data_IF_451270222283
#
_entry.id   IF_451270222283
#
_cell.length_a   1.000
_cell.length_b   1.000
_cell.length_c   1.000
_cell.angle_alpha   90.00
_cell.angle_beta   90.00
_cell.angle_gamma   90.00
#
_symmetry.space_group_name_H-M   'P 1'
#
loop_
_entity.id
_entity.type
_entity.pdbx_description
1 polymer ?
#
# COMPACT_ATOMS: atom_id res chain seq x y z
N UNK A 1 16.36 -17.53 61.53
CA UNK A 1 15.68 -17.66 60.23
C UNK A 1 14.21 -17.82 60.35
N UNK A 2 13.28 -17.48 60.06
CA UNK A 2 11.97 -17.89 60.18
C UNK A 2 11.56 -18.98 59.31
N UNK A 3 11.42 -20.52 60.36
CA UNK A 3 11.75 -21.42 60.20
C UNK A 3 10.49 -22.26 60.76
N UNK A 4 10.15 -23.24 60.32
CA UNK A 4 8.69 -23.81 60.76
C UNK A 4 7.37 -23.38 61.29
N UNK A 5 6.96 -22.40 60.78
CA UNK A 5 5.92 -21.17 61.10
C UNK A 5 4.86 -21.94 60.49
N UNK A 6 3.53 -22.46 61.20
CA UNK A 6 2.56 -23.13 60.02
C UNK A 6 1.26 -22.02 59.70
N UNK A 7 1.58 -20.94 59.98
CA UNK A 7 0.73 -19.66 59.65
C UNK A 7 0.99 -18.94 58.51
N UNK A 8 0.21 -17.69 58.73
CA UNK A 8 0.99 -16.48 57.69
C UNK A 8 1.94 -15.95 58.68
N UNK A 9 3.05 -14.96 57.89
CA UNK A 9 3.78 -14.28 58.15
C UNK A 9 3.52 -13.09 57.71
N UNK A 10 2.98 -12.10 58.76
CA UNK A 10 2.97 -10.86 58.50
C UNK A 10 4.11 -9.81 58.91
N UNK A 11 4.57 -9.13 57.95
CA UNK A 11 5.68 -8.17 58.67
C UNK A 11 4.98 -6.72 58.10
N UNK A 12 4.61 -6.40 59.11
CA UNK A 12 3.78 -4.88 59.02
C UNK A 12 5.06 -3.87 59.37
N UNK A 13 5.62 -3.23 58.82
CA UNK A 13 6.34 -2.40 58.76
C UNK A 13 5.72 -0.97 58.77
N UNK A 14 5.80 0.20 59.84
CA UNK A 14 5.69 1.65 59.50
C UNK A 14 6.10 2.20 58.98
N UNK A 15 7.38 1.82 58.58
CA UNK A 15 8.31 2.74 57.37
C UNK A 15 8.68 1.57 56.54
N UNK A 16 9.76 1.65 56.16
CA UNK A 16 10.21 0.77 54.62
C UNK A 16 10.41 -0.90 55.28
N UNK A 17 10.44 -1.77 54.15
CA UNK A 17 10.69 -3.17 54.65
C UNK A 17 12.34 -3.42 53.72
N UNK A 18 13.46 -2.97 54.50
CA UNK A 18 14.92 -3.59 53.23
C UNK A 18 15.22 -5.30 53.34
N UNK A 19 15.13 -5.58 52.31
CA UNK A 19 15.98 -6.48 52.10
C UNK A 19 17.22 -6.77 51.29
N UNK A 20 17.85 -6.82 52.11
CA UNK A 20 19.49 -6.70 51.89
C UNK A 20 20.25 -8.07 52.14
N UNK A 21 20.08 -8.92 50.72
CA UNK A 21 20.25 -9.85 50.05
C UNK A 21 22.20 -9.53 49.75
N UNK A 22 22.74 -9.37 50.39
CA UNK A 22 24.35 -9.71 50.20
C UNK A 22 24.82 -10.72 49.22
N UNK A 23 23.81 -11.99 48.94
CA UNK A 23 23.48 -12.71 47.81
C UNK A 23 23.32 -12.33 46.27
N UNK A 24 22.94 -11.47 46.11
CA UNK A 24 22.17 -10.01 45.33
C UNK A 24 20.62 -10.54 44.96
N UNK A 25 20.06 -11.87 45.46
CA UNK A 25 19.00 -12.50 44.99
C UNK A 25 17.47 -12.41 45.98
N UNK A 26 16.57 -12.05 46.05
CA UNK A 26 15.33 -12.12 46.66
C UNK A 26 14.80 -13.35 45.93
N UNK A 27 14.38 -15.26 46.62
CA UNK A 27 13.91 -16.18 46.03
C UNK A 27 12.54 -16.72 46.70
N UNK A 28 11.68 -16.61 45.21
CA UNK A 28 10.54 -17.43 46.30
C UNK A 28 10.27 -18.77 46.03
N UNK A 29 10.11 -19.75 46.99
CA UNK A 29 10.11 -21.02 46.58
C UNK A 29 8.81 -21.50 47.23
N UNK A 30 8.61 -22.95 46.86
CA UNK A 30 7.43 -23.83 46.90
C UNK A 30 8.11 -25.10 47.25
N UNK A 31 8.05 -25.60 48.55
CA UNK A 31 8.57 -27.21 49.02
C UNK A 31 10.41 -27.08 48.67
N UNK A 32 11.16 -26.06 48.65
CA UNK A 32 12.15 -26.15 48.30
C UNK A 32 12.61 -25.78 47.03
N UNK A 33 11.70 -25.45 46.02
CA UNK A 33 12.09 -25.58 44.39
C UNK A 33 12.06 -24.00 44.39
N UNK A 34 12.67 -23.28 43.88
CA UNK A 34 12.84 -21.65 43.71
C UNK A 34 11.71 -21.80 42.35
N UNK A 35 10.73 -20.62 42.46
CA UNK A 35 9.48 -20.81 41.41
C UNK A 35 10.07 -19.69 40.69
N UNK A 36 10.07 -18.13 41.77
CA UNK A 36 10.06 -17.08 41.31
C UNK A 36 11.98 -16.30 41.94
N UNK A 37 12.58 -15.62 40.97
CA UNK A 37 13.91 -15.00 41.29
C UNK A 37 13.44 -13.74 41.01
N UNK A 38 14.26 -12.92 42.23
CA UNK A 38 14.43 -11.37 41.75
C UNK A 38 15.69 -11.36 42.19
N UNK A 39 16.79 -10.78 40.80
CA UNK A 39 18.29 -10.51 40.79
C UNK A 39 18.31 -8.84 40.81
N UNK A 40 18.73 -8.39 41.94
CA UNK A 40 19.19 -7.68 42.49
C UNK A 40 20.28 -7.20 41.99
N UNK A 41 21.41 -7.91 42.09
CA UNK A 41 22.80 -6.87 41.37
C UNK A 41 23.51 -8.15 41.30
N UNK A 42 23.48 -9.28 41.15
CA UNK A 42 24.27 -10.51 40.26
C UNK A 42 24.36 -10.24 38.91
N UNK A 43 23.18 -9.36 38.27
CA UNK A 43 23.26 -9.25 36.76
C UNK A 43 24.02 -7.93 36.46
N UNK A 44 24.60 -7.10 35.88
CA UNK A 44 25.54 -6.11 35.47
C UNK A 44 24.54 -5.27 34.81
N UNK A 45 23.94 -4.42 34.87
CA UNK A 45 23.44 -3.39 34.13
C UNK A 45 21.68 -3.75 34.57
N UNK A 46 21.13 -4.76 35.09
CA UNK A 46 20.02 -4.97 34.66
C UNK A 46 19.27 -5.67 36.33
N UNK A 47 18.05 -5.53 36.45
CA UNK A 47 17.58 -5.89 37.72
C UNK A 47 16.63 -7.59 36.42
N UNK A 48 16.41 -8.99 37.11
CA UNK A 48 16.08 -9.78 36.40
C UNK A 48 14.64 -10.48 37.15
N UNK A 49 13.65 -10.31 36.70
CA UNK A 49 12.58 -11.30 37.36
C UNK A 49 12.32 -12.47 36.61
N UNK A 50 13.27 -13.62 36.83
CA UNK A 50 12.87 -15.32 36.02
C UNK A 50 12.29 -15.89 36.46
N UNK A 51 11.30 -16.19 36.34
CA UNK A 51 10.51 -18.22 36.67
C UNK A 51 11.72 -19.12 36.40
N UNK A 52 11.62 -19.78 37.30
CA UNK A 52 12.68 -20.71 37.39
C UNK A 52 12.41 -22.17 36.92
N UNK A 53 10.87 -22.12 36.62
CA UNK A 53 10.03 -23.63 36.20
C UNK A 53 9.79 -23.27 34.79
N UNK A 54 10.85 -24.03 33.97
CA UNK A 54 10.01 -23.85 32.73
C UNK A 54 9.08 -23.86 31.99
N UNK A 55 7.73 -24.48 32.41
CA UNK A 55 6.59 -24.31 32.25
C UNK A 55 5.92 -23.47 32.44
N UNK A 56 6.63 -22.53 33.09
CA UNK A 56 5.38 -21.32 33.79
C UNK A 56 6.16 -20.16 32.73
N UNK A 57 4.63 -19.56 33.27
CA UNK A 57 4.52 -18.16 32.33
C UNK A 57 4.35 -17.05 33.83
N UNK A 58 4.89 -16.17 33.41
CA UNK A 58 4.19 -14.66 34.10
C UNK A 58 3.38 -14.06 34.23
N UNK A 59 2.30 -14.04 34.63
CA UNK A 59 0.78 -13.42 34.19
C UNK A 59 0.53 -12.62 34.83
N UNK A 60 -0.23 -11.22 34.43
CA UNK A 60 -0.60 -10.78 34.71
C UNK A 60 -2.44 -10.21 35.23
N UNK A 61 -3.29 -10.31 36.34
CA UNK A 61 -4.45 -10.33 36.18
C UNK A 61 -5.06 -9.34 36.99
N UNK A 62 -6.47 -9.02 36.23
CA UNK A 62 -7.52 -8.61 36.93
C UNK A 62 -8.15 -9.34 38.07
N UNK A 63 -8.61 -8.08 39.23
CA UNK A 63 -9.26 -8.90 40.17
C UNK A 63 -10.65 -9.32 40.02
N UNK A 64 -11.03 -9.97 38.60
CA UNK A 64 -11.82 -10.62 38.35
C UNK A 64 -11.64 -12.64 38.20
N UNK A 65 -9.89 -12.46 37.92
CA UNK A 65 -9.60 -13.66 37.83
C UNK A 65 -9.48 -13.50 36.15
N UNK A 66 -9.39 -12.64 35.36
CA UNK A 66 -8.64 -12.88 33.76
C UNK A 66 -7.45 -11.99 33.24
N UNK A 67 -7.05 -12.34 32.36
CA UNK A 67 -5.72 -12.20 32.15
C UNK A 67 -5.39 -10.94 31.45
N UNK A 68 -4.63 -10.12 31.71
CA UNK A 68 -4.32 -8.57 31.23
C UNK A 68 -3.47 -9.20 30.22
N UNK A 69 -2.17 -9.73 30.84
CA UNK A 69 -0.80 -10.23 30.13
C UNK A 69 0.05 -10.89 30.45
N UNK A 70 0.35 -11.79 29.22
CA UNK A 70 1.34 -13.15 29.89
C UNK A 70 2.58 -13.05 29.26
N UNK A 71 3.61 -13.04 29.96
CA UNK A 71 5.13 -13.16 29.45
C UNK A 71 5.53 -14.58 29.59
N UNK A 72 5.56 -15.13 28.51
CA UNK A 72 5.32 -16.94 28.65
C UNK A 72 6.90 -17.55 28.06
N UNK A 73 6.66 -18.50 28.67
CA UNK A 73 7.81 -19.75 28.40
C UNK A 73 8.85 -19.24 26.74
N UNK A 74 7.45 -19.14 25.43
CA UNK A 74 7.94 -19.41 24.79
C UNK A 74 8.05 -17.91 23.91
N UNK A 75 8.58 -17.29 24.59
CA UNK A 75 9.09 -15.71 24.81
C UNK A 75 8.36 -14.95 24.08
N UNK A 76 6.97 -15.07 24.38
CA UNK A 76 5.72 -14.11 23.62
C UNK A 76 5.44 -13.12 24.74
N UNK A 77 4.57 -12.13 24.81
CA UNK A 77 3.87 -11.24 25.17
C UNK A 77 2.14 -11.53 24.25
N UNK A 78 1.58 -12.49 25.39
CA UNK A 78 0.12 -12.60 25.04
C UNK A 78 -0.32 -11.20 25.72
N UNK A 79 -1.50 -11.10 24.73
CA UNK A 79 -2.74 -9.44 25.46
C UNK A 79 -4.21 -10.84 25.58
N UNK A 80 -4.61 -10.50 26.76
CA UNK A 80 -5.91 -11.34 26.86
C UNK A 80 -5.29 -13.17 27.04
N UNK A 81 -5.27 -13.86 26.49
CA UNK A 81 -5.05 -15.10 26.97
C UNK A 81 -3.68 -16.28 26.08
N UNK A 82 -3.37 -17.15 26.41
CA UNK A 82 -2.29 -17.97 25.94
C UNK A 82 -3.17 -18.77 24.47
N UNK A 83 -2.82 -18.58 23.49
CA UNK A 83 -3.50 -18.74 22.28
C UNK A 83 -3.99 -17.87 21.18
N UNK A 84 -4.48 -16.77 21.71
CA UNK A 84 -5.05 -15.04 21.19
C UNK A 84 -3.73 -14.45 20.40
N UNK A 85 -3.78 -13.02 21.15
CA UNK A 85 -3.06 -12.22 20.02
C UNK A 85 -2.06 -12.20 21.12
N UNK A 86 -0.75 -11.81 20.06
CA UNK A 86 1.01 -11.78 20.81
C UNK A 86 1.64 -11.10 20.17
N UNK A 87 2.98 -10.63 20.82
CA UNK A 87 4.03 -9.72 20.14
C UNK A 87 5.40 -10.71 20.70
N UNK A 88 5.83 -10.95 18.94
CA UNK A 88 7.25 -11.48 19.65
C UNK A 88 8.12 -11.28 18.53
N UNK A 89 9.69 -11.26 18.83
CA UNK A 89 11.27 -11.03 18.03
C UNK A 89 11.26 -12.41 17.60
N UNK A 90 11.59 -12.92 16.64
CA UNK A 90 12.40 -14.17 16.07
C UNK A 90 13.92 -13.87 15.95
N UNK A 91 14.28 -12.70 16.11
CA UNK A 91 15.71 -12.14 15.96
C UNK A 91 15.96 -11.22 14.78
N UNK A 92 15.08 -11.51 13.54
CA UNK A 92 15.20 -10.59 12.45
C UNK A 92 13.90 -9.87 12.63
N UNK A 93 13.23 -10.08 12.73
CA UNK A 93 11.40 -9.78 12.19
C UNK A 93 10.81 -9.52 13.97
N UNK A 94 9.74 -8.62 14.16
CA UNK A 94 8.81 -8.27 14.74
C UNK A 94 7.38 -8.99 14.31
N UNK A 95 7.12 -9.63 15.15
CA UNK A 95 5.58 -9.97 14.58
C UNK A 95 4.57 -9.38 15.87
N UNK A 96 3.36 -8.77 15.10
CA UNK A 96 2.33 -8.83 15.72
C UNK A 96 1.17 -9.60 15.32
N UNK A 97 0.96 -10.58 16.07
CA UNK A 97 -0.47 -11.78 16.25
C UNK A 97 -1.52 -11.38 16.30
N UNK A 98 -2.65 -11.06 15.25
CA UNK A 98 -4.01 -11.38 16.20
C UNK A 98 -4.56 -12.81 15.31
N UNK A 99 -5.53 -13.26 16.23
CA UNK A 99 -6.69 -14.12 15.66
C UNK A 99 -7.23 -13.96 14.49
N UNK A 100 -7.64 -12.61 13.90
CA UNK A 100 -8.62 -12.08 13.35
C UNK A 100 -7.25 -10.71 12.34
N UNK A 101 -7.87 -9.90 12.22
CA UNK A 101 -7.52 -8.36 11.86
C UNK A 101 -6.78 -7.59 13.10
N UNK A 102 -5.26 -7.03 12.95
CA UNK A 102 -4.85 -6.03 13.72
C UNK A 102 -5.63 -4.91 13.50
N UNK A 103 -6.83 -4.32 14.28
CA UNK A 103 -7.24 -3.28 13.88
C UNK A 103 -6.75 -1.95 14.76
N UNK A 104 -6.14 -0.91 13.94
CA UNK A 104 -5.98 -0.03 13.57
C UNK A 104 -7.02 1.34 14.22
N UNK A 105 -7.20 2.43 15.18
CA UNK A 105 -8.10 3.18 15.17
C UNK A 105 -8.37 3.72 13.98
N UNK A 106 -9.65 4.38 13.41
CA UNK A 106 -9.93 5.07 11.76
C UNK A 106 -9.17 6.49 12.34
N UNK A 107 -8.56 6.84 11.29
CA UNK A 107 -7.28 7.77 10.90
C UNK A 107 -6.04 7.69 11.97
N UNK A 108 -5.85 6.62 12.34
CA UNK A 108 -4.80 5.82 12.70
C UNK A 108 -3.88 4.99 11.44
N UNK A 109 -3.04 5.01 11.00
CA UNK A 109 -2.38 4.40 10.01
C UNK A 109 -1.06 3.63 10.66
N UNK A 110 0.14 3.50 9.94
CA UNK A 110 1.21 2.71 9.74
C UNK A 110 1.89 3.69 9.17
N UNK A 111 2.71 4.50 10.23
CA UNK A 111 3.89 5.42 9.76
C UNK A 111 5.01 5.02 9.33
N UNK A 112 5.80 5.27 8.41
CA UNK A 112 7.29 4.98 8.23
C UNK A 112 7.94 5.98 8.07
N UNK A 113 8.96 6.03 9.04
CA UNK A 113 10.02 7.15 9.61
C UNK A 113 9.34 8.97 9.91
N UNK A 114 9.11 10.00 9.43
CA UNK A 114 9.25 10.87 9.59
C UNK A 114 7.56 11.71 9.39
N UNK A 115 6.62 10.48 9.43
CA UNK A 115 4.88 11.15 9.50
C UNK A 115 4.88 11.52 8.16
N UNK A 116 5.61 11.91 7.30
CA UNK A 116 5.45 12.08 5.84
C UNK A 116 4.27 10.48 4.54
N UNK A 117 4.99 9.52 4.90
CA UNK A 117 4.82 8.09 4.67
C UNK A 117 3.59 7.54 5.72
N UNK A 118 2.64 7.19 5.15
CA UNK A 118 1.39 6.41 5.45
C UNK A 118 0.48 5.37 4.98
N UNK A 119 0.33 4.23 5.21
CA UNK A 119 -0.66 3.83 5.06
C UNK A 119 -2.33 3.95 6.58
N UNK A 120 -3.29 4.05 6.02
CA UNK A 120 -4.51 4.71 6.62
C UNK A 120 -5.62 4.23 6.38
N UNK A 121 -7.39 4.05 6.57
CA UNK A 121 -8.14 3.92 5.91
C UNK A 121 -8.67 4.78 7.23
N UNK A 122 -9.88 5.49 6.55
CA UNK A 122 -10.78 6.20 7.34
C UNK A 122 -12.19 5.72 7.45
N UNK A 123 -11.93 4.33 6.74
CA UNK A 123 -13.60 3.35 6.74
C UNK A 123 -14.27 3.98 5.61
N UNK A 124 -13.99 4.35 4.94
CA UNK A 124 -14.29 4.58 3.24
C UNK A 124 -13.45 3.82 2.30
N UNK A 125 -12.35 4.30 2.43
CA UNK A 125 -11.14 3.87 1.69
C UNK A 125 -10.15 3.49 2.15
N UNK A 126 -8.85 3.31 1.42
CA UNK A 126 -7.74 3.24 1.96
C UNK A 126 -6.79 4.19 1.10
N UNK A 127 -5.68 4.75 2.06
CA UNK A 127 -5.18 5.99 1.56
C UNK A 127 -3.70 5.20 1.87
N UNK A 128 -2.65 5.84 0.69
CA UNK A 128 -1.50 5.14 0.82
C UNK A 128 -0.81 6.81 0.43
N UNK A 129 -0.34 7.26 1.36
CA UNK A 129 0.44 8.67 1.60
C UNK A 129 1.89 8.84 1.36
N UNK A 130 2.64 9.00 0.06
CA UNK A 130 4.28 9.93 0.42
C UNK A 130 4.47 10.39 -1.17
N UNK A 131 5.89 10.06 -1.29
CA UNK A 131 6.17 10.83 -2.85
C UNK A 131 5.50 10.47 -3.90
N UNK A 132 6.62 9.05 -4.41
CA UNK A 132 6.33 8.28 -5.11
C UNK A 132 5.84 6.81 -4.72
N UNK A 133 4.93 6.08 -5.28
CA UNK A 133 4.52 4.89 -4.43
C UNK A 133 4.97 3.98 -5.52
N UNK A 134 5.43 3.50 -5.14
CA UNK A 134 6.16 2.47 -6.19
C UNK A 134 5.70 1.47 -6.26
N UNK A 135 5.16 0.41 -7.30
CA UNK A 135 4.35 -0.53 -7.33
C UNK A 135 5.12 -1.88 -7.80
N UNK A 136 6.00 -2.45 -7.41
CA UNK A 136 7.19 -3.26 -7.98
C UNK A 136 6.80 -4.82 -8.03
N UNK A 137 5.99 -4.94 -8.73
CA UNK A 137 5.46 -6.80 -9.27
C UNK A 137 5.82 -7.51 -9.51
N UNK A 138 6.34 -8.68 -9.46
CA UNK A 138 7.12 -9.46 -10.12
C UNK A 138 6.31 -10.07 -11.39
N UNK A 139 4.39 -9.75 -11.27
CA UNK A 139 3.61 -10.19 -12.00
C UNK A 139 3.08 -8.82 -12.37
N UNK A 140 1.46 -8.83 -12.32
CA UNK A 140 0.43 -7.84 -12.62
C UNK A 140 0.13 -6.88 -11.55
N UNK A 141 0.41 -5.70 -11.23
CA UNK A 141 -0.76 -4.81 -10.66
C UNK A 141 -2.32 -5.12 -11.22
N UNK A 142 -2.60 -6.54 -10.52
CA UNK A 142 -4.70 -6.55 -10.54
C UNK A 142 -5.14 -5.40 -10.60
N UNK A 143 -6.76 -5.02 -11.39
CA UNK A 143 -7.58 -4.57 -10.55
C UNK A 143 -8.84 -5.18 -10.72
N UNK A 144 -10.02 -5.24 -10.73
CA UNK A 144 -10.85 -5.66 -10.81
C UNK A 144 -12.00 -5.46 -11.84
N UNK A 145 -12.79 -6.31 -12.60
CA UNK A 145 -13.10 -5.58 -13.93
C UNK A 145 -13.96 -4.63 -13.63
N UNK A 146 -14.35 -3.69 -14.82
CA UNK A 146 -14.75 -2.46 -14.72
C UNK A 146 -14.41 -1.74 -13.42
N UNK A 147 -12.98 -2.23 -12.70
CA UNK A 147 -12.21 -0.76 -11.84
C UNK A 147 -11.23 -0.36 -12.80
N UNK A 148 -10.31 0.65 -11.98
CA UNK A 148 -9.42 1.63 -12.94
C UNK A 148 -8.75 2.04 -12.19
N UNK A 149 -7.59 3.12 -12.64
CA UNK A 149 -6.81 4.21 -11.81
C UNK A 149 -7.77 4.98 -12.44
N UNK A 150 -8.19 4.88 -11.21
CA UNK A 150 -9.16 6.45 -11.24
C UNK A 150 -8.13 7.68 -11.12
N UNK A 151 -8.17 8.89 -11.64
CA UNK A 151 -7.49 10.42 -11.54
C UNK A 151 -8.15 11.51 -11.76
N UNK A 152 -8.12 11.65 -10.41
CA UNK A 152 -8.63 13.85 -10.12
C UNK A 152 -10.31 13.07 -10.62
N UNK A 153 -11.10 12.03 -10.04
CA UNK A 153 -12.63 11.89 -9.85
C UNK A 153 -13.62 11.33 -11.10
N UNK A 154 -13.11 11.71 -12.34
CA UNK A 154 -13.46 11.20 -13.09
C UNK A 154 -12.92 10.78 -14.48
N UNK A 155 -11.60 10.69 -14.66
CA UNK A 155 -10.60 10.81 -15.70
C UNK A 155 -10.26 9.27 -15.06
N UNK A 156 -10.38 8.19 -16.16
CA UNK A 156 -10.32 6.98 -15.36
C UNK A 156 -9.24 5.83 -17.15
N UNK A 157 -8.46 4.97 -16.57
CA UNK A 157 -7.51 4.06 -17.09
C UNK A 157 -8.33 2.39 -16.84
N UNK A 158 -9.37 2.03 -17.27
CA UNK A 158 -9.49 0.74 -16.93
C UNK A 158 -10.04 -0.08 -18.51
N UNK A 159 -10.08 -1.65 -17.71
CA UNK A 159 -10.27 -2.49 -18.16
C UNK A 159 -11.62 -3.39 -17.81
N UNK A 160 -12.59 -3.52 -18.83
CA UNK A 160 -14.11 -4.55 -18.91
C UNK A 160 -13.29 -5.94 -18.91
N UNK A 161 -12.66 -6.26 -19.18
CA UNK A 161 -12.06 -8.12 -19.99
C UNK A 161 -12.25 -8.10 -21.30
N UNK A 162 -12.43 -7.10 -21.90
CA UNK A 162 -12.22 -7.29 -23.56
C UNK A 162 -11.56 -5.82 -24.39
N UNK A 163 -11.42 -4.83 -23.47
CA UNK A 163 -10.69 -3.80 -24.12
C UNK A 163 -10.07 -2.85 -23.29
N UNK A 164 -9.32 -1.74 -23.37
CA UNK A 164 -8.71 -0.78 -22.56
C UNK A 164 -9.33 0.15 -22.43
N UNK A 165 -10.03 1.22 -21.95
CA UNK A 165 -10.42 1.88 -21.80
C UNK A 165 -9.89 3.08 -21.37
N UNK A 166 -9.66 4.63 -22.39
CA UNK A 166 -9.26 6.04 -21.47
C UNK A 166 -10.50 6.83 -21.51
N UNK A 167 -11.21 6.76 -20.13
CA UNK A 167 -12.40 7.88 -19.72
C UNK A 167 -11.81 8.97 -19.31
N UNK A 168 -12.32 10.28 -20.30
CA UNK A 168 -11.95 11.63 -19.82
C UNK A 168 -13.40 12.09 -19.71
N UNK A 169 -13.48 13.27 -18.71
CA UNK A 169 -14.86 13.76 -18.03
C UNK A 169 -15.23 14.75 -19.73
N UNK A 170 -16.65 15.40 -19.22
CA UNK A 170 -17.06 16.14 -20.40
C UNK A 170 -16.67 17.12 -20.96
N UNK A 171 -16.65 17.33 -22.07
CA UNK A 171 -15.94 17.99 -22.79
C UNK A 171 -14.17 17.89 -22.96
N UNK A 172 -13.44 17.37 -22.36
CA UNK A 172 -12.19 16.84 -22.17
C UNK A 172 -12.23 15.90 -22.99
N UNK A 173 -10.69 16.10 -23.69
CA UNK A 173 -9.95 15.41 -24.56
C UNK A 173 -8.92 14.29 -24.12
N UNK A 174 -8.76 13.27 -24.55
CA UNK A 174 -7.36 12.24 -24.70
C UNK A 174 -5.98 13.25 -25.27
N UNK A 175 -5.67 14.06 -24.65
CA UNK A 175 -4.21 15.27 -25.22
C UNK A 175 -3.44 13.86 -25.04
N UNK A 176 -2.36 14.31 -25.91
CA UNK A 176 -1.15 13.47 -26.68
C UNK A 176 -0.27 14.53 -26.38
N UNK A 177 1.07 14.57 -26.16
CA UNK A 177 2.08 16.07 -25.92
C UNK A 177 2.25 16.43 -27.25
N UNK A 178 2.21 17.58 -27.57
CA UNK A 178 2.96 17.86 -28.58
C UNK A 178 4.60 17.61 -29.19
N UNK A 179 4.43 17.20 -30.52
CA UNK A 179 4.89 16.04 -31.28
C UNK A 179 5.27 14.83 -31.12
N UNK A 180 3.84 14.45 -30.23
CA UNK A 180 3.91 12.90 -29.68
C UNK A 180 2.68 12.89 -30.49
N UNK A 181 2.64 11.33 -30.99
CA UNK A 181 1.64 10.65 -31.64
C UNK A 181 1.49 9.55 -31.08
N UNK A 182 0.16 8.97 -31.41
CA UNK A 182 -0.40 7.43 -31.15
C UNK A 182 -0.12 6.71 -32.30
N UNK A 183 1.24 5.83 -31.65
CA UNK A 183 1.60 4.67 -32.42
C UNK A 183 1.05 3.57 -32.27
N UNK A 184 0.54 2.71 -33.59
CA UNK A 184 0.03 1.35 -33.67
C UNK A 184 1.08 0.61 -33.86
N UNK A 185 3.05 0.61 -33.84
CA UNK A 185 3.62 -0.58 -34.10
C UNK A 185 5.19 -0.55 -33.91
N UNK A 186 5.63 -0.31 -34.80
CA UNK A 186 7.13 0.62 -35.13
C UNK A 186 7.11 2.23 -35.22
N UNK A 187 7.44 2.95 -34.64
CA UNK A 187 7.43 4.63 -34.62
C UNK A 187 7.47 4.77 -36.11
N UNK A 188 7.19 4.57 -37.25
CA UNK A 188 6.62 4.62 -38.48
C UNK A 188 5.61 5.40 -38.67
N UNK A 189 4.46 5.20 -37.97
CA UNK A 189 2.65 5.29 -38.44
C UNK A 189 2.58 5.78 -37.29
N UNK A 190 2.21 6.76 -37.63
CA UNK A 190 1.63 7.79 -36.43
C UNK A 190 0.44 8.70 -36.86
N UNK A 191 -0.41 9.15 -35.69
CA UNK A 191 -1.44 10.58 -35.82
C UNK A 191 -1.08 11.33 -34.61
N UNK A 192 -0.27 12.42 -35.58
CA UNK A 192 -0.02 13.27 -34.43
C UNK A 192 -0.65 14.65 -34.55
N UNK A 193 -0.79 15.87 -33.64
CA UNK A 193 -0.73 16.97 -33.78
C UNK A 193 0.05 17.68 -33.57
N UNK A 194 0.22 19.09 -33.86
CA UNK A 194 1.69 20.02 -33.73
C UNK A 194 0.52 21.67 -33.17
N UNK A 195 -0.39 21.70 -32.67
CA UNK A 195 -1.77 22.43 -32.63
C UNK A 195 -1.45 23.44 -33.42
N UNK A 196 -2.08 23.17 -34.86
CA UNK A 196 -1.85 23.73 -36.01
C UNK A 196 -2.77 22.60 -36.89
N UNK A 197 -2.11 21.94 -37.52
CA UNK A 197 -2.90 20.43 -37.91
C UNK A 197 -2.81 19.20 -37.56
N UNK A 198 -3.54 18.24 -37.80
CA UNK A 198 -3.34 16.66 -37.60
C UNK A 198 -2.63 15.99 -38.42
N UNK A 199 -1.37 15.45 -38.48
CA UNK A 199 -0.49 14.90 -39.70
C UNK A 199 -0.49 13.23 -39.44
N UNK A 200 -1.22 12.61 -40.53
CA UNK A 200 -1.22 11.04 -40.29
C UNK A 200 0.00 10.69 -41.44
N UNK A 201 0.95 10.15 -41.06
CA UNK A 201 2.05 9.46 -41.80
C UNK A 201 2.39 8.17 -41.40
N UNK A 202 2.87 7.28 -42.80
CA UNK A 202 2.96 6.30 -42.64
C UNK A 202 3.12 5.91 -44.10
N UNK A 203 3.54 4.66 -44.87
CA UNK A 203 4.11 4.53 -46.60
C UNK A 203 2.69 4.71 -46.69
N UNK A 204 1.97 3.90 -47.09
CA UNK A 204 0.45 4.08 -47.96
C UNK A 204 -0.32 4.55 -46.80
N UNK A 205 -1.25 5.71 -46.86
CA UNK A 205 -3.01 5.82 -46.01
C UNK A 205 -3.90 4.79 -46.80
N UNK A 206 -4.25 3.61 -46.63
CA UNK A 206 -5.02 2.47 -47.05
C UNK A 206 -6.94 3.30 -46.47
N UNK A 207 -7.18 3.96 -47.49
CA UNK A 207 -8.80 4.33 -46.57
C UNK A 207 -9.63 3.33 -47.35
N UNK A 208 -9.87 2.43 -46.70
CA UNK A 208 -10.82 1.08 -46.64
C UNK A 208 -11.97 1.41 -46.27
N UNK A 209 -12.97 2.45 -46.45
CA UNK A 209 -14.08 2.79 -46.22
C UNK A 209 -15.36 1.72 -46.65
N UNK A 210 -16.25 1.37 -45.47
CA UNK A 210 -17.54 0.58 -46.22
C UNK A 210 -18.47 1.88 -46.74
N UNK A 211 -18.33 2.93 -46.55
CA UNK A 211 -18.80 3.78 -47.55
C UNK A 211 -18.08 5.08 -48.05
N UNK A 212 -18.42 6.17 -48.27
CA UNK A 212 -17.63 7.39 -49.14
C UNK A 212 -16.54 7.66 -47.42
N UNK A 213 -15.32 8.41 -48.35
CA UNK A 213 -14.38 8.98 -47.70
C UNK A 213 -14.98 10.75 -48.11
N UNK A 214 -15.57 11.32 -47.00
CA UNK A 214 -15.91 12.60 -47.67
C UNK A 214 -14.91 13.44 -47.05
N UNK A 215 -14.80 14.47 -47.82
CA UNK A 215 -14.32 16.09 -47.51
C UNK A 215 -15.81 16.71 -47.76
N UNK A 216 -15.50 18.19 -46.73
CA UNK A 216 -16.13 18.68 -46.71
C UNK A 216 -16.23 19.83 -48.14
N UNK A 217 -17.24 20.51 -48.73
CA UNK A 217 -17.72 21.65 -49.29
C UNK A 217 -16.87 22.77 -49.06
N UNK A 218 -16.04 23.10 -50.65
CA UNK A 218 -14.62 23.76 -50.72
C UNK A 218 -13.75 23.66 -49.81
N UNK A 219 -13.43 22.06 -49.30
CA UNK A 219 -12.49 21.47 -49.11
C UNK A 219 -11.67 20.40 -50.04
N UNK A 220 -10.52 20.53 -49.96
CA UNK A 220 -10.11 19.36 -51.13
C UNK A 220 -8.55 19.21 -50.38
N UNK A 221 -7.92 17.79 -51.63
CA UNK A 221 -6.80 17.14 -51.41
C UNK A 221 -5.97 17.75 -52.27
N UNK A 222 -4.84 18.60 -51.08
CA UNK A 222 -3.72 19.53 -51.99
C UNK A 222 -2.50 18.32 -51.68
N UNK A 223 -1.85 18.60 -52.75
CA UNK A 223 -0.70 18.12 -53.62
C UNK A 223 0.19 18.52 -53.71
N UNK A 224 1.07 19.05 -52.27
CA UNK A 224 2.50 19.68 -52.02
C UNK A 224 1.85 20.91 -51.86
N UNK A 225 2.20 21.83 -53.16
CA UNK A 225 2.01 23.27 -52.32
C UNK A 225 0.34 24.04 -53.20
N UNK A 226 -0.04 25.55 -52.46
CA UNK A 226 -1.14 25.11 -52.60
C UNK A 226 -2.11 25.48 -54.62
N UNK A 227 -1.17 25.15 -55.44
CA UNK A 227 -1.52 24.69 -56.35
C UNK A 227 -1.98 23.94 -57.30
N UNK A 228 -1.58 23.13 -56.56
CA UNK A 228 -2.31 21.34 -57.22
C UNK A 228 -3.34 20.92 -56.18
N UNK A 229 -4.69 20.80 -56.41
CA UNK A 229 -5.78 20.87 -55.37
C UNK A 229 -7.16 20.02 -56.45
N UNK A 230 -7.60 19.03 -55.52
CA UNK A 230 -8.71 17.98 -56.08
C UNK A 230 -9.85 19.03 -54.80
N UNK A 231 -11.06 18.97 -55.08
CA UNK A 231 -12.14 19.65 -54.65
C UNK A 231 -13.38 19.99 -55.01
N UNK A 232 -14.67 19.78 -54.18
CA UNK A 232 -16.03 19.39 -54.78
C UNK A 232 -16.62 21.20 -53.78
N UNK A 233 -17.50 21.59 -54.56
CA UNK A 233 -18.15 22.77 -54.01
C UNK A 233 -19.79 22.40 -53.66
N UNK A 234 -20.39 20.98 -53.79
CA UNK A 234 -21.40 20.71 -53.53
C UNK A 234 -21.84 20.26 -54.95
N UNK A 235 -21.94 21.19 -55.84
CA UNK A 235 -22.62 21.21 -57.33
C UNK A 235 -21.22 20.60 -58.15
N UNK A 236 -20.30 21.04 -58.41
CA UNK A 236 -19.14 20.82 -59.19
C UNK A 236 -18.14 20.43 -58.88
N UNK A 237 -17.38 19.52 -59.23
CA UNK A 237 -15.84 19.09 -58.68
C UNK A 237 -14.56 19.66 -60.22
N UNK A 238 -13.82 20.59 -59.19
CA UNK A 238 -12.51 21.00 -59.92
C UNK A 238 -11.23 20.21 -59.70
N UNK A 239 -10.59 20.40 -60.57
CA UNK A 239 -9.03 20.00 -60.16
C UNK A 239 -8.38 21.07 -60.76
N UNK A 240 -7.86 21.71 -60.00
CA UNK A 240 -6.72 22.69 -60.33
C UNK A 240 -5.23 22.46 -60.27
N UNK A 241 -4.21 22.84 -61.63
CA UNK A 241 -2.83 22.50 -61.59
C UNK A 241 -2.17 24.01 -62.60
N UNK A 242 -1.56 23.74 -62.18
CA UNK A 242 -0.60 25.24 -63.06
C UNK A 242 -0.36 24.60 -64.45
N UNK A 243 0.26 23.05 -64.34
CA UNK A 243 0.56 22.21 -65.89
C UNK A 243 -0.60 21.04 -65.66
N UNK A 244 -2.10 21.19 -65.61
CA UNK A 244 -2.57 20.22 -66.16
C UNK A 244 -2.75 19.26 -67.37
N UNK A 245 -1.84 17.73 -67.15
CA UNK A 245 -2.36 16.84 -67.88
C UNK A 245 -3.19 16.26 -68.14
N UNK A 246 -4.27 16.36 -68.58
CA UNK A 246 -5.20 15.26 -69.14
C UNK A 246 -4.73 14.24 -69.96
#
# INVERSE_FOLDING_TARGET
>A
TLTGVTGDITIDSPADLVLDAAGGNVEFKDAGTTQLLLDMDTTANAQIIQLKVNSDDLVFQQYDGNEVVRIADDRRLYFYDKGGEYIYGDGTDLHIVSGADVNLSANIGLTFGDDGEKIEGDGTDLTITGNTINLTATTDVALAVNTGLLLAGTEKIESDGTDLSITVGAGGDINIGTDIGLTFGNDGEKIEGDGTDLTIAGNNINLTAVADVVIPNSVGIQFGGASEKIEGDGTDLTISANNLTV
#
